data_IF_819387462778
#
_entry.id   IF_819387462778
#
_cell.length_a   1.000
_cell.length_b   1.000
_cell.length_c   1.000
_cell.angle_alpha   90.00
_cell.angle_beta   90.00
_cell.angle_gamma   90.00
#
_symmetry.space_group_name_H-M   'P 1'
#
loop_
_entity.id
_entity.type
_entity.pdbx_description
1 polymer ?
#
# COMPACT_ATOMS: atom_id res chain seq x y z
N UNK A 1 16.73 -0.41 -14.67
CA UNK A 1 16.08 -0.98 -13.69
C UNK A 1 14.26 -1.03 -13.53
N UNK A 2 13.88 -1.90 -13.35
CA UNK A 2 12.53 -1.90 -13.76
C UNK A 2 11.59 -1.18 -12.67
N UNK A 3 10.70 -0.27 -12.15
CA UNK A 3 10.60 0.04 -11.10
C UNK A 3 8.75 -0.72 -11.04
N UNK A 4 8.83 -1.55 -10.25
CA UNK A 4 7.37 -2.07 -10.29
C UNK A 4 6.01 -1.17 -9.87
N UNK A 5 4.84 -0.92 -10.55
CA UNK A 5 4.00 -0.75 -10.08
C UNK A 5 3.13 -1.35 -9.13
N UNK A 6 2.48 -0.77 -7.52
CA UNK A 6 1.40 -0.68 -6.90
C UNK A 6 0.39 -0.03 -6.92
N UNK A 7 -1.05 -1.19 -6.68
CA UNK A 7 -2.21 0.33 -6.03
C UNK A 7 -2.42 -0.40 -4.93
N UNK A 8 -2.50 1.40 -3.83
CA UNK A 8 -2.84 0.51 -2.53
C UNK A 8 -4.69 0.90 -2.00
N UNK A 9 -5.37 0.24 -1.91
CA UNK A 9 -6.49 0.32 -1.32
C UNK A 9 -6.77 0.14 0.04
N UNK A 10 -8.04 0.71 0.27
CA UNK A 10 -8.59 0.65 1.57
C UNK A 10 -9.49 0.55 1.61
N UNK A 11 -9.95 -1.15 2.05
CA UNK A 11 -11.67 -1.85 1.79
C UNK A 11 -11.51 -2.38 0.29
N UNK A 12 -12.50 -1.12 -0.20
CA UNK A 12 -12.72 -1.44 -2.07
C UNK A 12 -12.24 -0.31 -2.51
N UNK A 13 -11.78 1.09 -1.75
CA UNK A 13 -11.64 2.08 -2.29
C UNK A 13 -10.06 2.30 -2.88
N UNK A 14 -9.69 2.72 -3.85
CA UNK A 14 -8.13 3.46 -4.31
C UNK A 14 -7.69 4.83 -3.53
N UNK A 15 -6.89 4.11 -3.41
CA UNK A 15 -6.26 5.64 -2.65
C UNK A 15 -5.11 5.49 -3.29
N UNK A 16 -4.14 4.78 -4.03
CA UNK A 16 -2.88 5.63 -4.49
C UNK A 16 -2.65 4.50 -5.21
N UNK A 17 -2.25 4.97 -6.64
CA UNK A 17 -1.33 4.05 -7.41
C UNK A 17 -0.49 4.28 -7.97
N UNK A 18 1.27 3.44 -8.04
CA UNK A 18 2.41 3.80 -8.75
C UNK A 18 3.19 3.07 -8.11
N UNK A 19 4.75 3.78 -7.85
CA UNK A 19 5.54 2.94 -7.25
C UNK A 19 5.34 3.37 -5.38
N UNK A 20 5.98 2.30 -5.01
CA UNK A 20 5.80 2.78 -3.49
C UNK A 20 6.15 4.21 -3.28
N UNK A 21 7.30 4.50 -3.63
CA UNK A 21 7.63 5.98 -3.59
C UNK A 21 6.60 6.66 -3.77
N UNK A 22 6.12 6.67 -4.61
CA UNK A 22 5.08 7.40 -5.40
C UNK A 22 3.72 7.44 -4.35
N UNK A 23 2.90 6.36 -4.24
CA UNK A 23 2.35 6.04 -3.05
C UNK A 23 2.72 6.82 -1.87
N UNK A 24 4.29 6.30 -1.47
CA UNK A 24 4.42 7.13 0.33
C UNK A 24 3.94 8.59 -0.07
N UNK A 25 4.67 9.56 -1.22
CA UNK A 25 4.23 10.74 -1.18
C UNK A 25 3.18 11.20 -1.49
N UNK A 26 2.32 10.49 -1.84
CA UNK A 26 1.06 11.08 -2.22
C UNK A 26 0.33 11.14 -0.92
N UNK A 27 0.86 10.19 0.14
CA UNK A 27 -0.03 9.74 1.18
C UNK A 27 0.92 10.36 2.47
N UNK A 28 1.60 11.10 2.30
CA UNK A 28 2.56 11.65 3.44
C UNK A 28 2.92 11.05 4.29
N UNK A 29 3.53 9.57 3.48
CA UNK A 29 4.07 8.46 4.68
C UNK A 29 5.58 8.12 3.59
N UNK A 30 6.14 6.95 4.40
CA UNK A 30 7.22 6.63 4.40
C UNK A 30 6.95 5.22 3.58
N UNK A 31 8.47 5.22 2.60
CA UNK A 31 8.32 4.13 1.63
C UNK A 31 8.07 2.80 2.44
N UNK A 32 8.64 2.76 3.93
CA UNK A 32 8.63 1.70 4.48
C UNK A 32 7.67 1.14 5.08
N UNK A 33 6.43 2.19 5.55
CA UNK A 33 5.23 2.36 5.23
C UNK A 33 4.18 1.68 4.68
N UNK A 34 4.33 2.05 3.43
CA UNK A 34 3.70 1.54 1.80
C UNK A 34 4.57 -0.38 2.00
N UNK A 35 5.25 -0.25 2.24
CA UNK A 35 5.86 -2.03 1.93
C UNK A 35 5.64 -2.45 3.28
N UNK A 36 5.08 -1.99 4.70
CA UNK A 36 4.26 -2.86 5.71
C UNK A 36 3.11 -3.17 4.82
N UNK A 37 2.44 -2.45 4.40
CA UNK A 37 0.75 -2.48 4.22
C UNK A 37 0.74 -3.93 3.29
N UNK A 38 1.82 -4.04 2.83
CA UNK A 38 1.72 -5.56 1.67
C UNK A 38 2.23 -6.77 2.34
N UNK A 39 2.58 -6.46 3.86
CA UNK A 39 3.10 -8.02 4.28
C UNK A 39 1.89 -8.55 4.91
N UNK A 40 1.88 -10.08 4.97
CA UNK A 40 1.07 -10.93 5.94
C UNK A 40 0.64 -10.62 6.90
N UNK A 41 1.96 -9.97 7.82
CA UNK A 41 1.53 -9.62 9.14
C UNK A 41 0.88 -8.65 9.50
N UNK A 42 0.82 -7.61 8.51
CA UNK A 42 -0.21 -6.25 8.79
C UNK A 42 -1.58 -6.78 8.44
N UNK A 43 -1.81 -7.64 7.58
CA UNK A 43 -2.71 -7.98 7.46
C UNK A 43 -3.90 -8.70 8.03
N UNK A 44 -3.08 -9.69 8.92
CA UNK A 44 -3.52 -10.08 10.08
C UNK A 44 -4.09 -9.06 11.04
N UNK A 45 -3.08 -8.31 11.53
CA UNK A 45 -3.28 -7.06 12.47
C UNK A 45 -4.94 -6.43 12.33
N UNK A 46 -5.35 -6.07 11.11
CA UNK A 46 -6.17 -4.91 10.74
C UNK A 46 -7.44 -5.70 10.39
N UNK A 47 -8.68 -5.12 10.73
CA UNK A 47 -9.64 -5.87 10.03
C UNK A 47 -9.59 -4.74 8.63
N UNK A 48 -10.93 -6.19 7.95
CA UNK A 48 -10.85 -5.67 6.67
C UNK A 48 -11.00 -4.36 6.24
N UNK A 49 -11.70 -3.66 6.70
CA UNK A 49 -12.67 -2.38 6.40
C UNK A 49 -11.55 -1.46 6.60
N UNK A 50 -10.52 -1.09 7.99
CA UNK A 50 -9.64 -0.72 8.11
C UNK A 50 -8.47 -0.62 7.56
N UNK A 51 -8.25 -2.06 7.09
CA UNK A 51 -6.78 -2.66 6.52
C UNK A 51 -6.60 -1.65 5.25
N UNK A 52 -5.09 -1.03 5.06
CA UNK A 52 -4.68 -0.29 3.78
C UNK A 52 -4.12 -1.95 2.84
N UNK A 53 -4.35 -1.92 1.76
CA UNK A 53 -3.91 -3.09 1.44
C UNK A 53 -2.51 -2.84 0.04
N UNK A 54 -1.95 -3.20 -0.38
CA UNK A 54 -0.69 -2.92 -1.23
C UNK A 54 -1.25 -3.99 -1.82
N UNK A 55 -1.42 -4.04 -3.26
CA UNK A 55 -1.44 -4.56 -4.32
C UNK A 55 -0.48 -4.48 -5.59
N UNK A 56 0.30 -5.88 -5.97
CA UNK A 56 1.11 -5.76 -7.27
C UNK A 56 0.23 -5.54 -8.39
N UNK A 57 0.88 -5.01 -9.16
CA UNK A 57 0.23 -4.71 -10.37
C UNK A 57 1.09 -5.21 -11.86
#
# INVERSE_FOLDING_TARGET
MQMKEYALYKGDELLAMGTKREIAEKLGISVRSVTCYGTPSYARRTSEEHSRRLVDL
#
